data_IF_496795490968
#
_entry.id   IF_496795490968
#
_cell.length_a   1.000
_cell.length_b   1.000
_cell.length_c   1.000
_cell.angle_alpha   90.00
_cell.angle_beta   90.00
_cell.angle_gamma   90.00
#
_symmetry.space_group_name_H-M   'P 1'
#
loop_
_entity.id
_entity.type
_entity.pdbx_description
1 polymer ?
#
# COMPACT_ATOMS: atom_id res chain seq x y z
N UNK A 1 0.48 13.82 0.89
CA UNK A 1 0.09 14.15 1.81
C UNK A 1 0.39 12.91 2.87
N UNK A 2 -0.42 12.24 3.64
CA UNK A 2 -0.64 11.38 4.75
C UNK A 2 0.58 10.70 5.03
N UNK A 3 1.65 10.27 3.61
CA UNK A 3 2.76 9.92 3.78
C UNK A 3 4.12 10.89 4.45
N UNK A 4 3.81 12.08 4.17
CA UNK A 4 4.86 12.99 4.45
C UNK A 4 4.37 13.68 5.93
N UNK A 5 3.16 13.90 6.39
CA UNK A 5 3.00 13.85 7.61
C UNK A 5 3.51 12.40 8.95
N UNK A 6 3.14 11.16 8.24
CA UNK A 6 4.14 10.04 9.28
C UNK A 6 5.07 10.24 9.32
N UNK A 7 5.88 10.54 7.70
CA UNK A 7 7.54 10.88 8.09
C UNK A 7 7.86 11.93 9.08
N UNK A 8 7.61 13.32 9.15
CA UNK A 8 7.83 14.22 9.63
C UNK A 8 7.72 13.66 11.12
N UNK A 9 6.83 12.80 11.94
CA UNK A 9 6.39 12.18 13.29
C UNK A 9 7.68 11.20 13.00
N UNK A 10 7.88 10.14 12.55
CA UNK A 10 8.83 9.23 12.27
C UNK A 10 10.28 9.74 12.61
N UNK A 11 10.51 10.65 11.65
CA UNK A 11 11.74 11.63 12.16
C UNK A 11 12.10 12.28 13.25
N UNK A 12 11.12 12.88 13.95
CA UNK A 12 11.14 13.60 14.96
C UNK A 12 11.57 12.56 15.92
N UNK A 13 11.06 11.32 16.23
CA UNK A 13 11.37 10.13 16.89
C UNK A 13 12.40 9.22 16.29
N UNK A 14 12.79 9.36 15.76
CA UNK A 14 14.04 8.50 15.05
C UNK A 14 13.57 6.78 14.57
N UNK A 15 12.42 6.87 14.63
CA UNK A 15 11.85 5.51 14.18
C UNK A 15 11.64 4.97 12.59
N UNK A 16 12.11 4.12 12.51
CA UNK A 16 12.26 3.50 11.10
C UNK A 16 10.85 2.97 10.89
N UNK A 17 10.22 3.21 9.34
CA UNK A 17 9.05 2.87 9.20
C UNK A 17 9.02 2.42 7.51
N UNK A 18 7.99 2.00 7.23
CA UNK A 18 7.27 1.40 6.36
C UNK A 18 5.78 2.23 5.87
N UNK A 19 5.82 2.81 4.12
CA UNK A 19 4.63 3.43 4.24
C UNK A 19 3.25 2.18 3.66
N UNK A 20 2.10 1.88 4.35
CA UNK A 20 1.34 1.28 4.20
C UNK A 20 0.05 2.11 3.56
N UNK A 21 -0.49 1.12 2.17
CA UNK A 21 -1.76 1.54 1.71
C UNK A 21 -1.88 0.03 0.73
N UNK A 22 -3.81 0.53 0.19
CA UNK A 22 -3.55 -1.07 -0.27
C UNK A 22 -4.66 0.31 -1.59
N UNK A 23 -4.47 -0.58 -2.68
CA UNK A 23 -5.31 -0.39 -3.90
C UNK A 23 -7.00 -0.97 -4.13
N UNK A 24 -7.65 -2.20 -3.15
CA UNK A 24 -8.43 -2.10 -2.79
C UNK A 24 -8.78 -3.13 -1.42
N UNK A 25 -10.19 -3.13 -0.99
CA UNK A 25 -10.64 -4.13 0.03
C UNK A 25 -11.60 -4.47 -0.33
N UNK A 26 -10.97 -5.68 -0.73
CA UNK A 26 -11.56 -6.92 -1.27
C UNK A 26 -12.82 -8.03 -0.15
N UNK A 27 -12.81 -7.33 1.30
CA UNK A 27 -12.59 -7.68 2.66
C UNK A 27 -14.26 -7.30 3.15
N UNK A 28 -14.76 -6.22 2.49
CA UNK A 28 -15.93 -5.71 2.58
C UNK A 28 -17.08 -6.48 3.09
N UNK A 29 -17.59 -6.26 4.11
CA UNK A 29 -19.57 -6.96 4.08
C UNK A 29 -20.47 -6.40 3.24
N UNK A 30 -20.46 -4.92 2.74
CA UNK A 30 -21.09 -4.65 1.98
C UNK A 30 -20.82 -4.50 0.71
N UNK A 31 -21.15 -4.72 -0.38
CA UNK A 31 -21.08 -4.67 -1.61
C UNK A 31 -21.15 -3.12 -1.93
N UNK A 32 -21.91 -2.36 -1.65
CA UNK A 32 -21.75 -0.81 -1.59
C UNK A 32 -21.06 0.25 -1.08
N UNK A 33 -20.06 -0.79 -0.21
CA UNK A 33 -18.97 0.01 0.64
C UNK A 33 -17.78 0.23 -0.64
N UNK A 34 -16.63 1.52 -0.06
CA UNK A 34 -15.54 1.59 -0.80
C UNK A 34 -14.95 0.78 -0.98
N UNK A 35 -14.42 0.48 -1.96
CA UNK A 35 -13.16 -0.72 -1.93
C UNK A 35 -11.74 0.34 -2.28
N UNK A 36 -11.67 0.71 -3.48
CA UNK A 36 -10.51 1.75 -3.92
C UNK A 36 -10.50 2.34 -5.10
N UNK A 37 -9.29 2.69 -5.14
CA UNK A 37 -9.10 3.11 -6.78
C UNK A 37 -8.67 2.17 -7.74
N UNK A 38 -8.84 0.90 -7.56
CA UNK A 38 -7.90 -0.08 -7.79
C UNK A 38 -6.85 -0.20 -8.29
N UNK A 39 -6.39 -1.07 -9.02
CA UNK A 39 -4.72 -2.04 -9.15
C UNK A 39 -3.91 -0.66 -10.19
N UNK A 40 -4.47 -0.18 -11.21
CA UNK A 40 -3.49 0.60 -11.81
C UNK A 40 -3.32 1.81 -11.13
N UNK A 41 -4.48 2.79 -10.77
CA UNK A 41 -4.35 4.08 -10.09
C UNK A 41 -3.54 3.80 -8.85
N UNK A 42 -3.96 2.56 -8.39
CA UNK A 42 -3.24 2.39 -6.34
C UNK A 42 -2.22 2.44 -6.70
N UNK A 43 -1.49 1.64 -8.06
CA UNK A 43 -0.11 0.90 -8.07
C UNK A 43 0.77 2.32 -8.70
N UNK A 44 0.60 2.85 -9.29
CA UNK A 44 1.06 4.56 -9.74
C UNK A 44 0.91 5.38 -8.43
N UNK A 45 0.05 5.28 -7.96
CA UNK A 45 -0.05 6.58 -6.66
C UNK A 45 0.98 6.12 -5.65
N UNK A 46 1.60 4.48 -5.56
CA UNK A 46 2.34 4.04 -4.76
C UNK A 46 3.49 4.33 -5.16
N UNK A 47 3.75 3.99 -6.49
CA UNK A 47 5.50 4.14 -7.26
C UNK A 47 5.51 5.42 -7.05
N UNK A 48 4.91 6.72 -7.32
CA UNK A 48 4.71 8.10 -7.00
C UNK A 48 5.36 8.11 -5.48
N UNK A 49 4.80 7.97 -4.17
CA UNK A 49 4.89 7.90 -3.40
C UNK A 49 6.24 7.65 -2.74
N UNK A 50 6.92 5.84 -3.28
CA UNK A 50 7.96 5.32 -2.99
C UNK A 50 9.00 6.22 -3.77
N UNK A 51 9.27 6.85 -4.82
CA UNK A 51 9.86 7.87 -5.50
C UNK A 51 10.01 9.25 -4.84
N UNK A 52 9.24 9.66 -4.94
CA UNK A 52 9.05 10.77 -4.27
C UNK A 52 9.49 11.39 -2.37
N UNK A 53 9.00 10.50 -1.99
CA UNK A 53 9.48 10.32 -0.70
C UNK A 53 10.47 9.84 -0.13
N UNK A 54 10.43 8.78 -0.84
CA UNK A 54 12.34 8.01 -0.72
C UNK A 54 11.49 6.78 0.62
N UNK A 55 11.11 6.85 0.96
CA UNK A 55 10.77 5.49 1.93
C UNK A 55 9.83 4.03 1.32
N UNK A 56 10.44 3.37 2.24
CA UNK A 56 9.96 1.80 1.57
C UNK A 56 7.90 1.89 1.56
N UNK A 57 7.59 1.26 0.46
CA UNK A 57 5.87 1.19 0.68
C UNK A 57 5.68 -0.80 0.63
N UNK A 58 4.85 -0.99 1.13
CA UNK A 58 3.92 -2.09 1.52
C UNK A 58 2.33 -1.86 1.03
N UNK A 59 2.05 -3.09 0.45
CA UNK A 59 0.65 -3.04 -0.23
C UNK A 59 0.34 -5.05 -0.36
N UNK A 60 -0.75 -5.12 0.15
CA UNK A 60 -1.71 -6.31 0.10
C UNK A 60 -2.29 -6.54 -1.10
N UNK A 61 -2.31 -8.23 -1.78
CA UNK A 61 -3.13 -8.08 -2.76
C UNK A 61 -4.07 -9.61 -2.53
N UNK A 62 -4.72 -9.48 -2.97
CA UNK A 62 -5.99 -10.75 -2.98
C UNK A 62 -6.14 -12.41 -4.28
N UNK A 63 -5.57 -11.65 -5.04
CA UNK A 63 -5.19 -12.85 -5.92
C UNK A 63 -3.81 -12.87 -6.58
N UNK A 64 -3.33 -14.04 -6.52
CA UNK A 64 -2.05 -14.41 -6.91
C UNK A 64 -1.15 -13.95 -8.34
N UNK A 65 -2.64 -13.57 -9.18
CA UNK A 65 -2.20 -13.04 -10.60
C UNK A 65 -1.77 -11.29 -10.24
N UNK A 66 -2.22 -10.70 -9.15
CA UNK A 66 -1.62 -9.72 -9.10
C UNK A 66 -0.65 -9.81 -8.12
N UNK A 67 0.06 -10.45 -7.75
CA UNK A 67 1.46 -10.62 -6.85
C UNK A 67 2.53 -9.73 -7.97
N UNK A 68 2.87 -10.59 -9.42
CA UNK A 68 3.95 -10.14 -9.98
C UNK A 68 4.12 -8.88 -10.05
N UNK A 69 2.81 -8.03 -10.46
CA UNK A 69 2.54 -6.68 -10.93
C UNK A 69 2.88 -5.57 -9.66
N UNK A 70 2.44 -6.11 -8.21
CA UNK A 70 2.52 -5.47 -7.01
C UNK A 70 3.56 -5.58 -6.71
N UNK A 71 4.46 -6.42 -6.89
CA UNK A 71 5.98 -6.57 -6.48
C UNK A 71 7.37 -5.76 -7.33
N UNK A 72 6.39 -5.45 -8.83
CA UNK A 72 7.47 -4.64 -9.44
C UNK A 72 7.51 -3.24 -8.34
N UNK A 73 6.20 -2.51 -7.86
CA UNK A 73 6.06 -1.37 -7.48
C UNK A 73 6.78 -1.17 -6.07
N UNK A 74 6.24 -2.57 -5.02
CA UNK A 74 6.59 -2.37 -3.78
C UNK A 74 7.49 -3.11 -2.85
N UNK A 75 7.94 -2.37 -1.66
CA UNK A 75 9.35 -3.18 -1.27
C UNK A 75 9.20 -4.15 -0.62
N UNK A 76 7.55 -4.25 0.23
CA UNK A 76 6.71 -5.64 0.66
C UNK A 76 5.72 -5.76 0.08
N UNK A 77 5.62 -7.51 0.02
CA UNK A 77 3.97 -7.91 -0.35
C UNK A 77 4.03 -8.04 1.02
N UNK A 78 2.51 -7.93 1.63
CA UNK A 78 1.77 -8.75 2.83
C UNK A 78 0.45 -9.17 2.34
N UNK A 79 -0.07 -10.15 2.95
CA UNK A 79 -0.74 -11.10 2.51
C UNK A 79 -2.40 -10.91 3.72
N UNK A 80 -3.39 -11.10 3.06
CA UNK A 80 -4.28 -10.63 3.74
C UNK A 80 -4.84 -11.72 5.10
N UNK A 81 -5.15 -11.49 6.19
CA UNK A 81 -5.23 -12.52 7.30
C UNK A 81 -5.68 -13.81 7.01
N UNK A 82 -7.25 -13.68 5.85
CA UNK A 82 -7.81 -14.25 5.63
C UNK A 82 -7.81 -15.51 4.21
N UNK A 83 -6.56 -15.23 3.68
CA UNK A 83 -5.83 -15.77 2.59
C UNK A 83 -4.64 -16.65 3.26
N UNK A 84 -3.84 -16.89 4.86
CA UNK A 84 -2.81 -17.62 5.25
C UNK A 84 -3.03 -19.15 5.33
#
# INVERSE_FOLDING_TARGET
EMCQRIGEICDRLNIPWVYKSCYDKDSRSAVTSFHGVGIEEGLDILAEIRQSQKVPVVCDFSDANLANQTAQVVDFLQIPAYLC
#
